data_IF_646596882401
#
_entry.id   IF_646596882401
#
_cell.length_a   1.000
_cell.length_b   1.000
_cell.length_c   1.000
_cell.angle_alpha   90.00
_cell.angle_beta   90.00
_cell.angle_gamma   90.00
#
_symmetry.space_group_name_H-M   'P 1'
#
loop_
_entity.id
_entity.type
_entity.pdbx_description
1 polymer ?
#
# COMPACT_ATOMS: atom_id res chain seq x y z
N UNK A 1 3.88 15.63 -6.05
CA UNK A 1 3.13 14.80 -6.30
C UNK A 1 2.70 13.57 -5.22
N UNK A 2 1.74 13.06 -4.84
CA UNK A 2 1.38 11.82 -3.79
C UNK A 2 2.17 10.61 -3.73
N UNK A 3 2.65 10.28 -3.36
CA UNK A 3 3.75 8.65 -3.95
C UNK A 3 2.43 7.71 -3.28
N UNK A 4 2.72 6.49 -4.29
CA UNK A 4 2.07 5.24 -3.80
C UNK A 4 2.57 4.57 -2.50
N UNK A 5 2.19 5.23 -1.37
CA UNK A 5 2.52 4.87 -0.23
C UNK A 5 1.43 5.04 1.15
N UNK A 6 1.50 4.33 2.08
CA UNK A 6 0.75 4.49 2.81
C UNK A 6 0.24 6.08 3.37
N UNK A 7 -0.72 6.23 3.07
CA UNK A 7 -1.09 7.60 3.84
C UNK A 7 -1.99 7.93 4.33
N UNK A 8 -2.00 8.48 5.79
CA UNK A 8 -3.21 8.46 6.24
C UNK A 8 -4.03 9.37 6.56
N UNK A 9 -5.23 9.08 6.76
CA UNK A 9 -6.32 9.85 6.34
C UNK A 9 -7.32 10.39 7.44
N UNK A 10 -8.08 11.11 8.16
CA UNK A 10 -8.76 11.61 9.18
C UNK A 10 -10.19 11.05 8.75
N UNK A 11 -10.81 10.54 9.72
CA UNK A 11 -12.02 9.60 9.28
C UNK A 11 -13.29 10.71 8.58
N UNK A 12 -12.58 12.01 9.56
CA UNK A 12 -13.92 13.17 9.75
C UNK A 12 -13.67 13.66 8.23
N UNK A 13 -12.53 13.76 7.45
CA UNK A 13 -11.92 14.60 6.06
C UNK A 13 -12.78 14.01 5.22
N UNK A 14 -12.81 12.09 5.27
CA UNK A 14 -13.24 11.69 4.66
C UNK A 14 -15.01 11.38 4.65
N UNK A 15 -15.33 11.53 5.56
CA UNK A 15 -16.74 11.72 5.77
C UNK A 15 -17.30 13.25 5.23
N UNK A 16 -16.45 14.41 5.63
CA UNK A 16 -16.07 15.38 4.84
C UNK A 16 -16.44 15.40 3.28
N UNK A 17 -15.44 14.88 2.75
CA UNK A 17 -15.34 14.54 1.23
C UNK A 17 -16.74 14.04 0.81
N UNK A 18 -17.18 12.97 1.30
CA UNK A 18 -18.43 11.86 0.85
C UNK A 18 -19.28 13.14 0.63
N UNK A 19 -19.39 13.49 1.85
CA UNK A 19 -21.04 14.22 1.73
C UNK A 19 -21.02 15.32 1.02
N UNK A 20 -19.77 16.36 0.15
CA UNK A 20 -19.11 17.29 -0.78
C UNK A 20 -19.72 16.64 -2.09
N UNK A 21 -19.60 15.51 -2.18
CA UNK A 21 -19.46 14.53 -3.58
C UNK A 21 -19.72 13.31 -3.75
N UNK A 22 -20.60 13.67 -2.88
CA UNK A 22 -21.00 12.06 -2.80
C UNK A 22 -22.16 11.28 -4.26
N UNK A 23 -22.54 12.00 -4.95
CA UNK A 23 -23.03 11.82 -6.55
C UNK A 23 -22.24 11.31 -7.17
N UNK A 24 -20.99 11.94 -7.30
CA UNK A 24 -19.62 11.25 -8.21
C UNK A 24 -18.83 10.88 -7.53
N UNK A 25 -18.60 10.36 -6.25
CA UNK A 25 -17.90 9.47 -5.98
C UNK A 25 -19.06 8.17 -5.69
N UNK A 26 -20.00 8.07 -5.77
CA UNK A 26 -21.08 6.94 -5.73
C UNK A 26 -20.64 6.89 -7.35
N UNK A 27 -21.08 7.70 -8.40
CA UNK A 27 -21.40 7.10 -9.49
C UNK A 27 -19.50 6.94 -10.33
N UNK A 28 -18.70 7.06 -9.42
CA UNK A 28 -17.32 6.81 -9.63
C UNK A 28 -17.72 5.33 -9.34
N UNK A 29 -18.33 4.45 -8.92
CA UNK A 29 -18.26 2.81 -8.28
C UNK A 29 -18.43 1.97 -9.46
N UNK A 30 -17.58 1.41 -10.26
CA UNK A 30 -18.39 0.20 -11.00
C UNK A 30 -17.15 -0.70 -11.08
N UNK A 31 -18.12 -2.39 -12.05
CA UNK A 31 -17.43 -3.18 -11.81
C UNK A 31 -15.90 -3.47 -12.09
N UNK A 32 -15.71 -2.67 -12.81
CA UNK A 32 -13.93 -2.76 -13.84
C UNK A 32 -13.57 -1.64 -13.66
N UNK A 33 -12.36 -1.18 -13.54
CA UNK A 33 -11.31 0.08 -13.45
C UNK A 33 -12.23 0.69 -14.76
N UNK A 34 -12.27 1.81 -14.52
CA UNK A 34 -12.34 3.09 -15.81
C UNK A 34 -11.45 4.54 -15.30
N UNK A 35 -11.57 5.19 -16.20
CA UNK A 35 -10.81 6.36 -16.16
C UNK A 35 -11.40 7.23 -15.28
N UNK A 36 -12.66 6.97 -14.95
CA UNK A 36 -13.72 7.98 -14.27
C UNK A 36 -13.70 7.72 -12.70
N UNK A 37 -13.02 6.39 -12.38
CA UNK A 37 -12.95 6.28 -11.35
C UNK A 37 -12.00 7.51 -10.33
N UNK A 38 -13.18 7.43 -9.28
CA UNK A 38 -12.24 8.33 -7.96
C UNK A 38 -11.53 7.86 -7.23
N UNK A 39 -10.44 8.24 -6.88
CA UNK A 39 -9.39 7.03 -6.09
C UNK A 39 -8.55 8.47 -4.94
N UNK A 40 -8.35 7.50 -3.89
CA UNK A 40 -7.53 8.21 -2.78
C UNK A 40 -6.73 9.76 -3.10
N UNK A 41 -6.68 9.79 -4.14
CA UNK A 41 -6.03 11.84 -4.71
C UNK A 41 -6.70 12.24 -4.44
N UNK A 42 -8.38 12.22 -4.49
CA UNK A 42 -9.27 13.13 -4.32
C UNK A 42 -9.38 13.53 -2.55
N UNK A 43 -9.56 12.70 -1.68
CA UNK A 43 -9.03 12.69 -0.62
C UNK A 43 -7.96 13.66 -0.31
N UNK A 44 -6.77 13.22 -0.54
CA UNK A 44 -5.56 14.01 -0.68
C UNK A 44 -5.44 15.56 -1.11
N UNK A 45 -5.85 15.44 -2.41
CA UNK A 45 -6.01 16.81 -3.08
C UNK A 45 -6.74 17.86 -2.21
N UNK A 46 -8.11 17.43 -1.83
CA UNK A 46 -8.66 18.23 -0.87
C UNK A 46 -8.30 18.99 0.52
N UNK A 47 -7.43 18.01 1.34
CA UNK A 47 -6.92 18.10 2.59
C UNK A 47 -5.42 18.63 2.36
N UNK A 48 -4.88 18.94 1.00
CA UNK A 48 -3.99 19.68 0.52
C UNK A 48 -4.45 20.99 0.60
N UNK A 49 -5.41 21.40 -0.28
CA UNK A 49 -6.29 22.59 -0.71
C UNK A 49 -6.56 23.27 0.59
N UNK A 50 -7.16 22.57 1.74
CA UNK A 50 -8.15 22.68 2.69
C UNK A 50 -6.82 22.99 3.79
N UNK A 51 -5.82 22.67 3.55
CA UNK A 51 -4.30 23.28 4.67
C UNK A 51 -4.59 21.78 5.70
N UNK A 52 -5.20 21.00 5.32
CA UNK A 52 -5.26 19.91 6.51
C UNK A 52 -4.13 18.93 6.64
N UNK A 53 -2.87 18.90 5.50
CA UNK A 53 -2.13 18.05 5.11
C UNK A 53 -0.48 18.76 5.82
N UNK A 54 0.34 17.80 7.20
CA UNK A 54 1.54 17.95 7.03
C UNK A 54 2.35 17.16 6.50
N UNK A 55 3.16 17.84 5.22
CA UNK A 55 4.26 17.41 4.60
C UNK A 55 5.08 16.66 5.53
N UNK A 56 5.28 15.06 5.63
CA UNK A 56 6.55 14.95 6.47
C UNK A 56 7.12 13.89 5.79
N UNK A 57 8.51 13.78 6.03
CA UNK A 57 9.58 13.16 4.84
C UNK A 57 9.70 11.58 5.89
N UNK A 58 8.97 10.39 5.39
CA UNK A 58 9.51 9.68 6.21
C UNK A 58 10.34 8.80 5.24
N UNK A 59 11.44 8.00 6.20
CA UNK A 59 12.02 7.25 5.23
C UNK A 59 11.61 5.66 4.43
N UNK A 60 11.39 5.85 3.63
CA UNK A 60 10.92 4.17 2.68
C UNK A 60 11.85 3.76 1.52
N UNK A 61 11.69 2.75 1.65
CA UNK A 61 12.07 1.46 0.35
C UNK A 61 11.00 1.29 -0.57
N UNK A 62 11.20 0.91 -1.78
CA UNK A 62 10.84 0.51 -2.82
C UNK A 62 11.16 -0.61 -3.55
N UNK A 63 10.89 -1.90 -3.37
CA UNK A 63 10.96 -2.92 -4.32
C UNK A 63 10.44 -3.54 -5.43
N UNK A 64 11.05 -3.05 -6.69
CA UNK A 64 9.86 -4.13 -7.65
C UNK A 64 10.63 -5.41 -7.96
N UNK A 65 9.26 -6.71 -7.86
CA UNK A 65 9.89 -7.79 -7.92
C UNK A 65 10.45 -8.55 -9.19
N UNK A 66 10.20 -7.66 -10.10
CA UNK A 66 10.87 -7.96 -11.12
C UNK A 66 12.44 -7.91 -11.32
N UNK A 67 13.06 -7.25 -10.77
CA UNK A 67 14.52 -6.69 -9.85
C UNK A 67 15.27 -7.15 -8.85
N UNK A 68 14.38 -7.23 -7.82
CA UNK A 68 14.61 -7.47 -6.65
C UNK A 68 15.09 -8.56 -6.67
N UNK A 69 16.42 -9.64 -6.02
CA UNK A 69 16.51 -10.99 -5.46
C UNK A 69 15.51 -11.63 -4.18
N UNK A 70 15.11 -12.51 -4.14
CA UNK A 70 14.57 -13.52 -3.01
C UNK A 70 15.39 -13.24 -2.05
N UNK A 71 16.70 -13.47 -2.01
CA UNK A 71 17.62 -13.17 -0.57
C UNK A 71 17.70 -11.56 -0.20
N UNK A 72 17.17 -10.18 -1.13
CA UNK A 72 17.66 -9.20 -0.85
C UNK A 72 16.57 -8.49 -0.21
N UNK A 73 14.97 -9.31 -0.42
CA UNK A 73 13.61 -9.67 0.40
C UNK A 73 13.26 -10.00 1.37
N UNK A 74 14.13 -11.15 1.64
CA UNK A 74 14.46 -12.05 2.76
C UNK A 74 15.43 -10.99 3.85
N UNK A 75 16.63 -10.58 3.48
CA UNK A 75 17.14 -9.87 4.35
C UNK A 75 16.70 -8.39 4.92
N UNK A 76 16.20 -7.71 3.82
CA UNK A 76 15.31 -6.29 4.47
C UNK A 76 14.32 -6.63 5.86
N UNK A 77 13.41 -8.03 5.03
CA UNK A 77 11.87 -8.01 6.22
C UNK A 77 12.64 -8.57 7.66
N UNK A 78 13.94 -9.55 7.02
CA UNK A 78 13.91 -9.60 8.83
C UNK A 78 15.03 -8.25 9.87
N UNK A 79 15.94 -7.34 8.20
CA UNK A 79 15.74 -6.07 9.34
C UNK A 79 15.58 -4.63 8.60
N UNK A 80 14.08 -4.52 8.85
CA UNK A 80 14.05 -3.24 7.77
C UNK A 80 14.66 -2.25 8.58
N UNK A 81 15.53 -1.55 7.85
CA UNK A 81 16.26 -0.10 7.60
C UNK A 81 15.11 0.96 7.44
N UNK A 82 14.06 0.87 6.90
CA UNK A 82 13.13 2.00 6.59
C UNK A 82 12.16 1.72 7.28
N UNK A 83 11.42 2.66 7.76
CA UNK A 83 9.60 2.97 8.34
C UNK A 83 8.85 2.09 7.60
N UNK A 84 8.87 2.46 5.89
CA UNK A 84 7.93 2.49 5.11
C UNK A 84 8.47 1.48 4.25
N UNK A 85 8.27 0.32 3.49
CA UNK A 85 8.35 -0.41 2.54
C UNK A 85 7.03 -0.73 1.40
N UNK A 86 7.50 -0.65 0.29
CA UNK A 86 6.75 -1.12 -0.78
C UNK A 86 7.23 -2.18 -1.58
N UNK A 87 6.66 -3.45 -1.39
CA UNK A 87 7.34 -4.64 -2.17
C UNK A 87 6.06 -4.37 -3.84
N UNK A 88 6.24 -3.72 -4.87
CA UNK A 88 5.73 -3.46 -5.96
C UNK A 88 5.42 -5.20 -6.70
N UNK A 89 4.52 -5.53 -7.11
CA UNK A 89 3.66 -7.00 -7.73
C UNK A 89 4.54 -6.45 -9.07
N UNK A 90 4.50 -7.05 -9.86
CA UNK A 90 4.66 -7.37 -11.46
C UNK A 90 4.30 -8.70 -11.96
N UNK A 91 3.92 -8.59 -13.18
CA UNK A 91 3.93 -10.10 -14.69
C UNK A 91 5.13 -10.45 -14.01
N UNK A 92 5.35 -11.93 -13.54
CA UNK A 92 6.40 -12.64 -13.38
C UNK A 92 6.51 -13.77 -14.44
N UNK A 93 7.22 -14.99 -14.39
CA UNK A 93 7.24 -15.89 -15.00
C UNK A 93 6.87 -16.89 -13.93
N UNK A 94 6.18 -18.17 -14.21
CA UNK A 94 5.82 -18.93 -12.90
C UNK A 94 6.89 -19.43 -11.71
N UNK A 95 7.93 -20.28 -12.28
CA UNK A 95 9.19 -20.03 -11.65
C UNK A 95 9.84 -18.75 -10.78
N UNK A 96 9.48 -18.09 -11.62
CA UNK A 96 10.54 -16.82 -10.61
C UNK A 96 9.14 -16.24 -9.75
N UNK A 97 7.55 -16.63 -9.62
CA UNK A 97 6.98 -16.04 -8.80
C UNK A 97 6.79 -17.13 -7.94
N UNK A 98 6.64 -18.20 -7.84
CA UNK A 98 7.02 -19.73 -6.86
C UNK A 98 8.32 -19.33 -5.66
N UNK A 99 9.43 -19.02 -6.67
CA UNK A 99 10.61 -18.76 -5.58
C UNK A 99 10.68 -17.31 -4.69
N UNK A 100 10.12 -16.47 -5.08
CA UNK A 100 9.84 -14.99 -4.77
C UNK A 100 9.09 -15.24 -3.48
N UNK A 101 7.70 -15.94 -3.77
CA UNK A 101 6.84 -16.16 -2.92
C UNK A 101 7.20 -17.09 -1.93
N UNK A 102 7.69 -18.21 -1.99
CA UNK A 102 8.63 -19.15 -0.61
C UNK A 102 9.39 -18.25 0.23
N UNK A 103 10.45 -17.25 -0.73
CA UNK A 103 11.45 -16.45 0.28
C UNK A 103 10.09 -15.45 1.13
N UNK A 104 9.22 -14.87 0.32
CA UNK A 104 8.62 -13.65 1.51
C UNK A 104 7.94 -14.91 2.26
N UNK A 105 7.29 -15.65 2.08
CA UNK A 105 6.91 -16.15 3.44
C UNK A 105 7.62 -16.50 4.72
N UNK A 106 8.45 -17.40 4.24
CA UNK A 106 9.23 -17.70 4.66
C UNK A 106 10.12 -16.54 6.22
N UNK A 107 10.94 -15.25 4.57
CA UNK A 107 11.17 -13.96 5.66
C UNK A 107 9.94 -12.76 6.78
N UNK A 108 9.10 -13.33 5.94
CA UNK A 108 7.56 -12.95 7.04
C UNK A 108 7.37 -14.10 8.28
N UNK A 109 7.39 -15.12 8.28
CA UNK A 109 7.71 -15.84 9.35
C UNK A 109 8.76 -15.90 10.06
N UNK A 110 9.32 -15.81 10.01
CA UNK A 110 10.88 -14.94 10.72
C UNK A 110 10.72 -13.84 11.12
N UNK A 111 9.81 -13.03 10.73
CA UNK A 111 10.03 -11.72 11.14
C UNK A 111 9.18 -11.82 12.16
N UNK A 112 7.71 -12.14 12.03
CA UNK A 112 6.37 -11.98 12.44
C UNK A 112 6.24 -13.52 13.23
N UNK A 113 6.85 -14.55 13.55
CA UNK A 113 6.70 -15.40 14.50
C UNK A 113 5.59 -16.05 15.36
N UNK A 114 4.73 -14.75 15.79
CA UNK A 114 3.91 -14.95 16.67
C UNK A 114 2.22 -14.88 15.87
N UNK A 115 1.49 -15.31 15.71
CA UNK A 115 -0.13 -15.12 15.18
C UNK A 115 -0.63 -13.60 16.07
N UNK A 116 -0.73 -13.13 15.22
CA UNK A 116 -1.78 -11.95 15.88
C UNK A 116 -2.90 -12.18 16.32
N UNK A 117 -3.98 -11.35 17.06
CA UNK A 117 -5.01 -11.40 17.56
C UNK A 117 -6.00 -11.54 16.57
N UNK A 118 -5.95 -10.72 15.62
CA UNK A 118 -6.71 -10.51 14.28
C UNK A 118 -6.51 -11.75 13.35
N UNK A 119 -5.53 -12.59 13.85
CA UNK A 119 -5.62 -13.88 12.28
C UNK A 119 -6.86 -15.17 12.89
N UNK A 120 -7.05 -15.29 12.34
CA UNK A 120 -8.16 -16.72 12.23
C UNK A 120 -7.71 -17.81 12.09
N UNK A 121 -7.36 -18.88 13.04
CA UNK A 121 -6.78 -20.35 12.70
C UNK A 121 -8.23 -20.48 11.69
N UNK A 122 -7.62 -21.00 10.36
CA UNK A 122 -8.35 -21.68 9.57
C UNK A 122 -8.37 -23.13 9.76
#
# INVERSE_FOLDING_TARGET
RPQHVCTPMLKSEVTEIYRLAEEEIMNSFTRTRTSKHLNQYLFLDYMYLTGKIINERLSKKHFSMGIASARQLHEFIGKPTHKLTCINDVQLSDKRYEELQLALLDAFEHAFPRISKYEVHG
#
